data_IF_774847405980
#
_entry.id   IF_774847405980
#
_cell.length_a   1.000
_cell.length_b   1.000
_cell.length_c   1.000
_cell.angle_alpha   90.00
_cell.angle_beta   90.00
_cell.angle_gamma   90.00
#
_symmetry.space_group_name_H-M   'P 1'
#
loop_
_entity.id
_entity.type
_entity.pdbx_description
1 polymer ?
#
# COMPACT_ATOMS: atom_id res chain seq x y z
N UNK A 1 -14.79 -3.25 0.98
CA UNK A 1 -13.71 -3.13 0.21
C UNK A 1 -13.68 -4.13 -0.66
N UNK A 2 -12.97 -3.53 -1.80
CA UNK A 2 -12.84 -4.59 -3.19
C UNK A 2 -11.82 -5.60 -2.81
N UNK A 3 -11.01 -5.30 -2.31
CA UNK A 3 -10.23 -6.72 -1.55
C UNK A 3 -9.97 -7.11 -0.42
N UNK A 4 -10.57 -8.26 0.36
CA UNK A 4 -10.38 -8.80 1.61
C UNK A 4 -9.07 -9.68 1.46
N UNK A 5 -8.63 -10.28 0.45
CA UNK A 5 -7.77 -11.25 0.53
C UNK A 5 -6.14 -11.34 -0.63
N UNK A 6 -5.78 -11.76 -0.45
CA UNK A 6 -4.11 -12.05 -1.57
C UNK A 6 -4.98 -12.77 -2.67
N UNK A 7 -5.61 -14.05 -2.03
CA UNK A 7 -6.15 -14.24 -3.77
C UNK A 7 -6.97 -13.59 -4.28
N UNK A 8 -8.23 -12.72 -3.77
CA UNK A 8 -8.79 -11.62 -4.50
C UNK A 8 -7.86 -10.53 -5.36
N UNK A 9 -6.67 -10.26 -4.94
CA UNK A 9 -5.98 -9.49 -5.46
C UNK A 9 -5.43 -10.13 -6.45
N UNK A 10 -4.74 -10.87 -6.34
CA UNK A 10 -3.45 -11.96 -7.32
C UNK A 10 -4.89 -12.33 -8.87
N UNK A 11 -6.19 -12.67 -8.68
CA UNK A 11 -7.09 -12.87 -9.42
C UNK A 11 -7.09 -11.55 -10.43
N UNK A 12 -7.79 -10.56 -9.79
CA UNK A 12 -7.89 -9.24 -10.62
C UNK A 12 -7.06 -8.96 -10.80
N UNK A 13 -5.60 -8.95 -10.78
CA UNK A 13 -4.29 -8.92 -11.15
C UNK A 13 -3.91 -9.66 -12.27
N UNK A 14 -4.30 -10.85 -12.04
CA UNK A 14 -4.16 -12.12 -13.28
C UNK A 14 -4.64 -11.82 -14.76
N UNK A 15 -6.30 -11.22 -14.50
CA UNK A 15 -6.86 -10.74 -15.42
C UNK A 15 -6.66 -9.50 -16.07
N UNK A 16 -5.84 -8.85 -15.11
CA UNK A 16 -6.06 -7.60 -15.73
C UNK A 16 -4.56 -6.85 -16.63
N UNK A 17 -3.66 -8.48 -16.16
CA UNK A 17 -1.97 -8.58 -16.21
C UNK A 17 -2.20 -7.97 -17.86
N UNK A 18 -2.35 -8.05 -19.14
CA UNK A 18 -2.63 -8.09 -20.54
C UNK A 18 -2.67 -6.72 -20.68
N UNK A 19 -3.71 -5.94 -19.74
CA UNK A 19 -3.73 -4.60 -20.52
C UNK A 19 -2.95 -3.60 -19.54
N UNK A 20 -2.35 -3.55 -18.50
CA UNK A 20 -1.14 -3.50 -17.38
C UNK A 20 -0.19 -3.38 -18.41
N UNK A 21 0.64 -4.38 -19.15
CA UNK A 21 1.68 -4.70 -19.93
C UNK A 21 1.01 -4.13 -21.05
N UNK A 22 0.33 -4.22 -21.57
CA UNK A 22 0.11 -3.23 -22.85
C UNK A 22 -0.24 -1.65 -22.55
N UNK A 23 0.06 -1.21 -22.01
CA UNK A 23 -0.19 0.09 -21.55
C UNK A 23 1.27 0.70 -20.96
N UNK A 24 1.73 -0.11 -20.38
CA UNK A 24 3.29 0.38 -20.07
C UNK A 24 4.01 0.15 -20.89
N UNK A 25 3.72 -0.43 -21.95
CA UNK A 25 4.66 -0.97 -23.32
C UNK A 25 4.19 0.42 -24.21
N UNK A 26 3.34 0.69 -24.64
CA UNK A 26 3.05 1.80 -24.92
C UNK A 26 3.36 3.29 -24.51
N UNK A 27 3.08 3.29 -23.06
CA UNK A 27 3.95 4.42 -22.73
C UNK A 27 5.84 3.88 -22.63
N UNK A 28 6.20 2.92 -22.75
CA UNK A 28 7.91 2.97 -23.57
C UNK A 28 8.65 2.15 -21.81
N UNK A 29 7.59 1.70 -21.24
CA UNK A 29 7.93 0.80 -19.93
C UNK A 29 8.12 -0.72 -20.53
N UNK A 30 8.67 -1.35 -20.33
CA UNK A 30 8.60 -3.25 -19.80
C UNK A 30 8.39 -3.39 -18.41
N UNK A 31 7.26 -4.22 -17.78
CA UNK A 31 7.35 -4.40 -17.11
C UNK A 31 7.97 -5.79 -16.93
N UNK A 32 9.10 -6.17 -15.68
CA UNK A 32 9.34 -6.98 -15.75
C UNK A 32 8.83 -8.50 -14.54
N UNK A 33 8.62 -7.88 -13.43
CA UNK A 33 7.54 -8.27 -12.69
C UNK A 33 6.62 -7.66 -11.84
N UNK A 34 6.00 -7.92 -10.92
CA UNK A 34 4.66 -7.10 -10.28
C UNK A 34 5.18 -7.63 -8.80
N UNK A 35 5.29 -6.71 -7.84
CA UNK A 35 5.56 -7.11 -6.07
C UNK A 35 4.29 -6.58 -5.29
N UNK A 36 3.95 -6.90 -4.33
CA UNK A 36 3.15 -6.50 -2.92
C UNK A 36 4.32 -5.04 -2.50
N UNK A 37 3.57 -4.77 -1.47
CA UNK A 37 3.89 -3.65 -0.85
C UNK A 37 3.39 -4.04 0.92
N UNK A 38 2.10 -4.59 0.50
CA UNK A 38 1.91 -5.22 1.98
C UNK A 38 0.15 -5.03 2.32
N UNK A 39 -0.47 -5.23 2.99
CA UNK A 39 -2.18 -4.84 3.61
C UNK A 39 -2.04 -3.82 3.93
N UNK A 40 -2.82 -3.06 3.74
CA UNK A 40 -3.09 -1.13 3.88
C UNK A 40 -3.78 -2.04 5.33
N UNK A 41 -3.40 -1.04 6.36
CA UNK A 41 -3.91 -0.93 8.15
C UNK A 41 -4.04 0.69 8.19
N UNK A 42 -5.15 0.47 9.26
CA UNK A 42 -5.35 1.92 9.75
C UNK A 42 -3.99 2.16 10.86
N UNK A 43 -3.63 3.09 11.12
CA UNK A 43 -3.01 3.55 12.57
C UNK A 43 -3.24 4.99 12.60
N UNK A 44 -3.77 5.32 13.80
CA UNK A 44 -4.34 6.01 14.63
C UNK A 44 -4.06 6.49 16.04
N UNK A 45 -3.91 7.99 16.71
CA UNK A 45 -3.86 8.38 17.52
C UNK A 45 -5.03 8.97 18.53
N UNK A 46 -5.60 8.05 19.83
CA UNK A 46 -6.61 8.33 20.37
C UNK A 46 -8.09 7.82 19.83
N UNK A 47 -8.04 7.07 19.06
CA UNK A 47 -9.52 6.59 18.55
C UNK A 47 -9.21 5.29 17.39
N UNK A 48 -9.89 4.71 16.95
CA UNK A 48 -10.09 3.38 15.61
C UNK A 48 -10.76 3.99 14.73
N UNK A 49 -10.39 3.73 13.65
CA UNK A 49 -11.08 4.25 12.36
C UNK A 49 -11.62 2.97 11.73
N UNK A 50 -13.02 3.17 11.63
CA UNK A 50 -14.15 1.96 11.73
C UNK A 50 -14.74 2.46 10.40
N UNK A 51 -15.22 3.46 9.95
CA UNK A 51 -15.82 4.04 8.80
C UNK A 51 -15.25 4.84 8.49
N UNK A 52 -15.79 5.59 7.21
CA UNK A 52 -14.98 6.72 6.76
C UNK A 52 -15.18 8.21 7.82
N UNK A 53 -16.38 8.15 8.47
CA UNK A 53 -17.30 9.07 9.41
C UNK A 53 -15.85 8.99 10.55
N UNK A 54 -15.51 8.19 11.05
CA UNK A 54 -14.19 8.07 12.04
C UNK A 54 -13.36 9.16 11.55
N UNK A 55 -12.96 9.39 10.10
CA UNK A 55 -12.17 10.98 9.96
C UNK A 55 -12.46 12.04 10.05
N UNK A 56 -13.35 12.27 10.33
CA UNK A 56 -14.49 13.36 10.28
C UNK A 56 -13.43 14.08 11.41
N UNK A 57 -12.81 15.59 10.94
CA UNK A 57 -12.35 16.53 11.83
C UNK A 57 -10.61 15.84 12.39
N UNK A 58 -10.23 15.10 11.48
CA UNK A 58 -8.82 14.25 11.72
C UNK A 58 -8.15 14.53 10.51
N UNK A 59 -6.54 14.16 10.76
CA UNK A 59 -5.39 15.11 9.95
C UNK A 59 -4.71 13.38 9.58
N UNK A 60 -5.69 12.81 8.26
CA UNK A 60 -5.00 11.66 7.21
C UNK A 60 -4.33 11.99 6.25
N UNK A 61 -3.16 11.25 6.60
CA UNK A 61 -1.94 11.65 5.60
C UNK A 61 -2.35 11.26 4.20
N UNK A 62 -1.79 11.37 3.38
CA UNK A 62 -1.79 11.10 1.63
C UNK A 62 -0.49 11.77 1.00
N UNK A 63 -0.77 10.39 0.38
CA UNK A 63 1.26 10.71 -0.29
C UNK A 63 0.48 11.78 -1.40
N UNK A 64 1.42 12.83 -1.32
CA UNK A 64 1.17 14.12 -2.40
C UNK A 64 1.19 13.76 -3.98
N UNK A 65 2.16 12.76 -4.38
CA UNK A 65 1.56 12.50 -6.12
C UNK A 65 0.58 11.30 -5.86
N UNK A 66 -0.14 11.04 -5.19
CA UNK A 66 -1.41 10.17 -5.16
C UNK A 66 -2.43 11.36 -5.25
N UNK A 67 -2.85 11.31 -6.49
CA UNK A 67 -4.18 12.22 -6.97
C UNK A 67 -5.55 11.60 -6.34
N UNK A 68 -5.62 9.90 -6.73
CA UNK A 68 -6.30 9.23 -6.58
C UNK A 68 -7.25 8.84 -4.85
N UNK A 69 -6.20 8.70 -4.15
CA UNK A 69 -6.42 8.81 -2.83
C UNK A 69 -6.68 9.98 -2.24
N UNK A 70 -6.16 11.30 -2.70
CA UNK A 70 -6.76 12.46 -2.36
C UNK A 70 -8.05 13.01 -2.28
N UNK A 71 -8.20 12.71 -3.49
CA UNK A 71 -10.07 12.86 -3.91
C UNK A 71 -11.15 11.54 -2.81
N UNK A 72 -10.48 10.62 -3.14
CA UNK A 72 -11.13 9.52 -1.70
C UNK A 72 -11.48 10.82 -0.57
N UNK A 73 -10.33 10.76 -0.10
CA UNK A 73 -10.62 11.30 1.25
C UNK A 73 -11.43 12.49 1.26
N UNK A 74 -11.32 13.40 0.47
CA UNK A 74 -12.13 14.82 0.05
C UNK A 74 -13.21 14.69 -0.15
N UNK A 75 -13.86 13.20 -0.76
CA UNK A 75 -15.51 12.59 -0.65
C UNK A 75 -15.62 12.67 0.50
N UNK A 76 -14.87 12.05 1.40
CA UNK A 76 -15.30 11.89 2.97
C UNK A 76 -15.56 13.54 3.61
N UNK A 77 -16.90 13.44 4.11
CA UNK A 77 -18.00 14.55 4.79
C UNK A 77 -16.40 15.03 6.03
N UNK A 78 -15.88 16.59 6.01
CA UNK A 78 -15.20 16.94 7.04
C UNK A 78 -14.00 16.14 6.90
N UNK A 79 -13.35 15.79 6.22
CA UNK A 79 -11.89 15.19 6.21
C UNK A 79 -11.33 16.54 5.11
N UNK A 80 -9.91 16.73 5.74
CA UNK A 80 -9.20 17.29 4.76
C UNK A 80 -7.27 16.52 4.84
N UNK A 81 -7.26 15.72 4.31
CA UNK A 81 -5.87 14.87 3.95
C UNK A 81 -4.79 16.00 4.17
N UNK A 82 -3.90 15.76 4.90
CA UNK A 82 -2.49 16.31 4.26
C UNK A 82 -1.29 15.30 3.63
N UNK A 83 -1.31 16.11 2.66
CA UNK A 83 -0.51 15.87 1.59
C UNK A 83 1.17 16.09 1.47
N UNK A 84 1.70 14.93 1.97
CA UNK A 84 3.07 14.51 1.95
C UNK A 84 4.47 13.57 1.55
N UNK A 85 4.86 13.86 1.12
CA UNK A 85 6.03 12.91 0.40
C UNK A 85 6.59 11.98 1.95
N UNK A 86 7.11 10.66 1.57
CA UNK A 86 7.45 10.14 2.38
C UNK A 86 8.77 9.82 3.83
N UNK A 87 10.18 11.02 3.12
CA UNK A 87 10.45 11.68 4.17
C UNK A 87 10.00 12.53 5.51
N UNK A 88 9.05 13.18 5.15
CA UNK A 88 8.08 14.14 5.75
C UNK A 88 7.35 13.79 6.44
N UNK A 89 6.51 12.45 6.28
CA UNK A 89 5.96 12.05 7.50
C UNK A 89 6.36 11.98 8.98
N UNK A 90 7.18 11.26 9.26
CA UNK A 90 7.55 10.97 10.78
C UNK A 90 7.99 12.76 11.32
N UNK A 91 8.69 13.61 10.49
CA UNK A 91 8.34 15.08 11.31
C UNK A 91 6.99 15.67 11.43
N UNK A 92 5.94 15.28 10.61
CA UNK A 92 4.73 15.36 10.33
C UNK A 92 3.78 14.84 11.77
N UNK A 93 3.86 12.99 12.15
CA UNK A 93 3.99 13.16 13.23
C UNK A 93 4.09 13.03 14.38
N UNK A 94 5.24 14.01 14.26
CA UNK A 94 6.02 14.01 15.74
C UNK A 94 5.37 15.76 16.19
N UNK A 95 5.17 16.43 15.18
CA UNK A 95 4.53 17.60 15.48
C UNK A 95 3.14 17.72 15.76
N UNK A 96 2.57 16.58 15.41
CA UNK A 96 0.90 16.63 15.44
C UNK A 96 0.04 17.01 14.58
N UNK A 97 0.35 17.29 13.23
CA UNK A 97 0.03 17.50 11.73
C UNK A 97 -0.51 16.53 11.17
N UNK A 98 0.07 15.10 11.67
CA UNK A 98 -0.64 13.67 10.91
C UNK A 98 -0.92 13.33 12.32
N UNK A 99 -2.66 12.65 12.43
CA UNK A 99 -3.01 11.80 13.26
C UNK A 99 -3.41 10.04 13.10
N UNK A 100 -3.05 10.36 11.60
CA UNK A 100 -3.70 8.72 11.02
C UNK A 100 -2.83 8.82 9.52
N UNK A 101 -2.75 7.28 9.59
CA UNK A 101 -1.93 7.09 8.42
C UNK A 101 -2.34 5.47 7.86
N UNK A 102 -2.71 5.07 6.81
CA UNK A 102 -3.27 3.89 6.20
C UNK A 102 -1.74 3.38 4.87
N UNK A 103 -1.60 2.37 5.73
CA UNK A 103 -0.50 1.80 5.51
C UNK A 103 0.10 0.46 5.39
N UNK A 104 1.12 -0.62 4.94
CA UNK A 104 1.02 -1.60 5.27
C UNK A 104 2.02 -1.54 6.69
N UNK A 105 1.77 -2.60 7.24
CA UNK A 105 2.31 -2.83 8.71
C UNK A 105 3.94 -2.69 8.43
N UNK A 106 4.74 -3.66 7.52
CA UNK A 106 5.95 -3.63 7.83
C UNK A 106 6.60 -2.37 7.04
N UNK A 107 5.84 -1.39 6.16
CA UNK A 107 5.98 0.08 5.99
C UNK A 107 6.24 0.91 7.38
N UNK A 108 5.12 0.88 8.03
CA UNK A 108 4.60 1.72 9.44
C UNK A 108 5.83 1.26 10.24
N UNK A 109 6.43 -0.08 10.52
CA UNK A 109 7.44 -0.71 11.03
C UNK A 109 8.78 0.27 10.56
N UNK A 110 9.45 -0.21 9.54
CA UNK A 110 10.55 0.24 9.04
C UNK A 110 10.48 1.89 8.73
N UNK A 111 9.60 2.47 8.52
CA UNK A 111 9.65 3.98 8.61
C UNK A 111 9.39 4.50 9.93
N UNK A 112 9.83 4.01 10.92
CA UNK A 112 9.59 4.52 12.79
C UNK A 112 8.18 4.96 12.96
N UNK A 113 6.94 5.03 12.26
CA UNK A 113 5.99 5.28 12.22
C UNK A 113 5.50 4.87 13.57
N UNK A 114 5.16 3.42 13.94
CA UNK A 114 4.21 2.85 14.42
C UNK A 114 4.32 3.34 16.22
N UNK A 115 5.48 3.89 16.46
CA UNK A 115 5.55 4.78 17.61
C UNK A 115 4.66 5.75 18.58
N UNK A 116 4.14 6.47 16.84
CA UNK A 116 3.34 7.76 16.84
C UNK A 116 1.92 7.26 17.00
N UNK A 117 1.47 6.08 17.29
CA UNK A 117 -0.11 5.78 16.97
C UNK A 117 -0.18 5.09 18.77
N UNK A 118 -1.57 4.82 18.90
CA UNK A 118 -1.83 3.60 19.78
C UNK A 118 -2.66 3.25 19.44
N UNK A 119 -3.60 2.98 18.45
CA UNK A 119 -4.55 2.17 17.98
C UNK A 119 -4.36 2.05 16.28
N UNK A 120 -4.24 0.81 16.22
CA UNK A 120 -4.39 -0.19 14.54
C UNK A 120 -5.63 -0.84 14.44
N UNK A 121 -6.12 -0.81 13.09
CA UNK A 121 -7.06 -1.73 12.91
C UNK A 121 -6.60 -2.67 12.11
N UNK A 122 -7.21 -3.93 12.14
CA UNK A 122 -6.09 -5.37 12.23
C UNK A 122 -6.59 -5.85 10.61
N UNK A 123 -7.97 -5.39 10.17
CA UNK A 123 -8.73 -5.85 9.22
C UNK A 123 -8.01 -5.10 8.50
N UNK A 124 -8.38 -5.80 6.39
CA UNK A 124 -7.31 -4.86 5.64
C UNK A 124 -8.24 -5.26 4.22
N UNK A 125 -8.74 -4.05 3.46
CA UNK A 125 -9.60 -4.00 2.26
C UNK A 125 -9.16 -3.61 1.40
N UNK A 126 -7.48 -3.01 1.18
CA UNK A 126 -6.96 -2.38 0.44
C UNK A 126 -5.65 -3.04 0.44
N UNK A 127 -4.85 -2.84 -0.20
CA UNK A 127 -3.30 -3.54 -0.68
C UNK A 127 -2.45 -3.06 -1.74
N UNK A 128 -1.14 -2.21 -0.91
CA UNK A 128 -0.13 -1.59 -2.00
C UNK A 128 0.48 -2.27 -2.79
N UNK A 129 0.70 -2.20 -4.09
CA UNK A 129 1.29 -2.76 -4.72
C UNK A 129 2.19 -2.29 -5.70
N UNK A 130 3.41 -3.06 -6.05
CA UNK A 130 4.09 -2.22 -7.36
C UNK A 130 4.47 -3.13 -8.49
N UNK A 131 5.65 -2.53 -9.34
CA UNK A 131 6.09 -3.55 -10.01
C UNK A 131 7.49 -2.87 -10.71
N UNK A 132 8.94 -3.59 -10.97
CA UNK A 132 9.61 -3.51 -11.41
C UNK A 132 9.29 -2.92 -12.93
N UNK A 133 9.64 -2.30 -12.98
CA UNK A 133 9.50 -1.64 -14.74
C UNK A 133 11.04 -1.30 -15.22
N UNK A 134 11.43 -1.35 -16.53
CA UNK A 134 12.55 -0.83 -17.14
C UNK A 134 12.48 -0.37 -18.34
N UNK A 135 12.87 0.84 -18.85
CA UNK A 135 12.90 1.54 -19.90
C UNK A 135 12.95 0.41 -21.20
N UNK A 136 11.76 0.22 -22.04
CA UNK A 136 11.61 -0.39 -23.30
C UNK A 136 12.67 -0.62 -24.25
N UNK A 137 13.11 0.85 -24.69
CA UNK A 137 14.35 1.02 -25.66
C UNK A 137 15.81 0.26 -24.76
N UNK A 138 15.78 0.61 -23.85
CA UNK A 138 16.62 -0.43 -23.15
C UNK A 138 16.83 -1.78 -23.47
N UNK A 139 15.33 -2.41 -22.77
CA UNK A 139 15.34 -3.50 -22.93
C UNK A 139 15.62 -4.23 -24.43
N UNK A 140 14.32 -3.69 -25.13
CA UNK A 140 15.06 -3.99 -26.85
C UNK A 140 15.89 -3.93 -27.62
N UNK A 141 17.09 -2.98 -26.89
CA UNK A 141 18.41 -2.84 -27.37
C UNK A 141 19.65 -4.14 -26.73
N UNK A 142 18.65 -4.95 -25.92
CA UNK A 142 19.41 -5.84 -25.72
C UNK A 142 19.85 -7.50 -26.67
N UNK A 143 20.83 -7.82 -27.23
CA UNK A 143 19.99 -9.84 -27.46
C UNK A 143 19.44 -10.23 -26.88
N UNK A 144 18.40 -11.17 -28.10
CA UNK A 144 17.31 -11.97 -27.68
C UNK A 144 17.57 -12.57 -26.53
N UNK A 145 18.51 -13.49 -26.18
CA UNK A 145 19.02 -14.31 -24.89
C UNK A 145 19.31 -12.80 -24.07
N UNK A 146 19.68 -12.50 -23.84
CA UNK A 146 19.61 -11.40 -22.99
C UNK A 146 18.18 -10.92 -22.31
N UNK A 147 17.50 -10.14 -23.58
CA UNK A 147 16.05 -9.92 -22.73
C UNK A 147 15.19 -10.79 -22.47
N UNK A 148 15.52 -12.24 -22.59
CA UNK A 148 14.58 -13.52 -22.17
C UNK A 148 15.34 -13.96 -20.55
N UNK A 149 16.97 -13.74 -20.68
CA UNK A 149 17.17 -14.28 -19.23
C UNK A 149 16.76 -12.82 -18.46
N UNK A 150 16.45 -11.05 -18.97
CA UNK A 150 15.93 -10.26 -17.82
C UNK A 150 14.77 -10.95 -17.58
N UNK A 151 14.09 -10.94 -18.64
CA UNK A 151 12.43 -10.98 -18.33
C UNK A 151 12.27 -12.57 -17.81
N UNK A 152 13.07 -13.52 -17.58
CA UNK A 152 12.49 -14.18 -16.65
C UNK A 152 13.24 -14.64 -15.15
N UNK A 153 14.48 -13.73 -15.32
CA UNK A 153 14.84 -13.48 -14.12
C UNK A 153 13.76 -12.48 -13.47
N UNK A 154 13.73 -11.23 -13.51
CA UNK A 154 12.58 -10.30 -13.28
C UNK A 154 11.27 -11.30 -12.88
N UNK A 155 10.77 -11.81 -13.23
CA UNK A 155 9.84 -12.74 -12.48
C UNK A 155 10.12 -13.12 -11.53
N UNK A 156 10.95 -14.18 -11.71
CA UNK A 156 11.37 -14.94 -10.70
C UNK A 156 11.78 -14.45 -8.97
N UNK A 157 12.35 -13.17 -9.86
CA UNK A 157 12.71 -12.20 -8.01
C UNK A 157 11.53 -11.65 -7.68
N UNK A 158 10.38 -11.29 -8.64
CA UNK A 158 9.25 -10.68 -8.16
C UNK A 158 8.28 -11.30 -7.73
N UNK A 159 8.46 -13.22 -7.99
CA UNK A 159 7.53 -13.67 -7.22
C UNK A 159 8.47 -14.24 -5.87
N UNK A 160 9.65 -14.13 -5.49
CA UNK A 160 10.23 -14.29 -4.31
C UNK A 160 9.99 -13.14 -2.86
N UNK A 161 10.42 -11.98 -3.85
CA UNK A 161 9.77 -10.89 -3.19
C UNK A 161 8.32 -10.91 -3.00
N UNK A 162 7.43 -10.44 -3.76
CA UNK A 162 5.97 -11.50 -3.15
C UNK A 162 5.74 -11.97 -2.14
N UNK A 163 6.25 -13.21 -2.25
CA UNK A 163 6.10 -14.56 -1.25
C UNK A 163 6.60 -14.04 0.31
N UNK A 164 8.20 -13.35 0.10
CA UNK A 164 9.09 -12.89 1.37
C UNK A 164 8.06 -11.52 2.12
N UNK A 165 7.52 -10.67 1.64
CA UNK A 165 6.79 -9.51 1.86
C UNK A 165 5.16 -9.77 2.16
N UNK A 166 4.36 -10.77 1.75
CA UNK A 166 3.62 -11.23 2.73
C UNK A 166 3.85 -11.35 3.69
N UNK A 167 4.45 -11.95 3.69
CA UNK A 167 4.98 -13.21 5.05
C UNK A 167 5.49 -11.35 6.14
N UNK A 168 6.64 -11.21 6.00
CA UNK A 168 7.28 -9.83 6.54
C UNK A 168 5.96 -9.04 7.22
N UNK A 169 5.37 -8.66 5.97
CA UNK A 169 4.10 -7.70 6.57
C UNK A 169 3.17 -8.07 7.55
N UNK A 170 3.00 -9.37 7.59
CA UNK A 170 1.55 -10.35 8.69
C UNK A 170 2.86 -9.94 9.96
N UNK A 171 3.89 -10.50 9.55
CA UNK A 171 4.70 -10.79 10.98
C UNK A 171 4.90 -9.35 11.35
N UNK A 172 5.08 -8.33 10.74
CA UNK A 172 4.94 -6.97 11.26
C UNK A 172 3.85 -6.36 12.16
N UNK A 173 2.28 -6.75 11.78
CA UNK A 173 1.48 -6.33 12.12
C UNK A 173 1.11 -7.23 13.37
N UNK A 174 1.59 -8.29 13.73
CA UNK A 174 1.32 -9.24 14.85
C UNK A 174 2.43 -8.30 15.86
N UNK A 175 3.31 -7.98 15.68
CA UNK A 175 4.73 -7.49 16.42
C UNK A 175 4.06 -5.82 16.68
N UNK A 176 3.26 -5.51 16.31
CA UNK A 176 2.29 -3.80 16.09
C UNK A 176 1.32 -4.03 17.17
N UNK A 177 0.81 -4.81 17.29
CA UNK A 177 -0.48 -5.23 17.79
C UNK A 177 -0.57 -5.51 19.27
N UNK A 178 0.85 -5.99 19.46
CA UNK A 178 1.22 -6.05 21.00
C UNK A 178 1.69 -4.84 22.12
N UNK A 179 1.99 -3.88 21.14
CA UNK A 179 2.27 -2.21 21.36
C UNK A 179 1.29 -1.41 21.14
N UNK A 180 0.41 -1.33 20.42
CA UNK A 180 -1.35 -0.57 20.37
C UNK A 180 -2.05 -1.76 20.11
N UNK A 181 -3.23 -0.88 20.63
CA UNK A 181 -4.94 -1.28 20.65
C UNK A 181 -5.07 -1.91 19.80
N UNK A 182 -5.17 -2.77 19.49
CA UNK A 182 -5.67 -3.65 18.46
C UNK A 182 -7.64 -3.55 17.78
N UNK A 183 -7.89 -2.98 17.24
CA UNK A 183 -9.67 -3.58 16.50
C UNK A 183 -9.68 -4.32 15.49
N UNK A 184 -10.57 -5.13 15.86
CA UNK A 184 -10.91 -5.44 14.54
C UNK A 184 -12.61 -5.40 14.02
N UNK A 185 -12.59 -5.07 12.61
CA UNK A 185 -13.84 -4.82 12.44
C UNK A 185 -15.03 -5.66 12.69
N UNK A 186 -16.33 -4.69 12.93
CA UNK A 186 -17.56 -6.14 13.25
C UNK A 186 -18.01 -5.64 11.89
N UNK A 187 -18.80 -6.81 11.33
CA UNK A 187 -19.46 -7.05 10.01
C UNK A 187 -20.84 -5.62 9.72
N UNK A 188 -20.96 -5.34 10.48
CA UNK A 188 -22.06 -3.61 10.28
C UNK A 188 -20.71 -2.63 9.97
N UNK A 189 -19.59 -2.75 10.66
CA UNK A 189 -18.37 -0.90 10.32
C UNK A 189 -17.71 -1.92 9.05
N UNK A 190 -17.70 -3.27 8.52
CA UNK A 190 -17.36 -3.25 7.10
C UNK A 190 -18.42 -3.15 6.39
N UNK A 191 -19.56 -2.75 6.36
CA UNK A 191 -20.70 -2.66 5.45
C UNK A 191 -20.86 -1.02 5.27
N UNK A 192 -20.34 -0.03 6.14
CA UNK A 192 -20.08 1.30 5.56
C UNK A 192 -18.79 1.73 4.60
#
# INVERSE_FOLDING_TARGET
GVFGSWGKLDQARNTLMDEFQSGANAKGFRILGWGDVGRMHWYSRGYAVTNPASLAGRKPYVWREDDNHRTLFRSIPGVTPVPLGVPEVLPALNANRVDTIHTPALTCGQLQWVSRFDHVVTDSHAFMVGALVMSKTAVDALPKDQQDVLIDTGKLAAGELTTRIRNEDNAALERQKKKLTPHSLTDAEKAE
#
